data_IF_337282634819
#
_entry.id   IF_337282634819
#
_cell.length_a   1.000
_cell.length_b   1.000
_cell.length_c   1.000
_cell.angle_alpha   90.00
_cell.angle_beta   90.00
_cell.angle_gamma   90.00
#
_symmetry.space_group_name_H-M   'P 1'
#
loop_
_entity.id
_entity.type
_entity.pdbx_description
1 polymer ?
#
# COMPACT_ATOMS: atom_id res chain seq x y z
N UNK A 1 16.97 0.52 16.51
CA UNK A 1 16.59 1.21 15.53
C UNK A 1 16.93 2.94 15.62
N UNK A 2 17.60 3.59 15.28
CA UNK A 2 17.48 4.95 15.24
C UNK A 2 15.97 5.59 15.73
N UNK A 3 15.61 6.71 16.39
CA UNK A 3 14.47 7.31 15.65
C UNK A 3 14.39 8.16 14.61
N UNK A 4 15.23 8.26 13.93
CA UNK A 4 15.11 8.93 12.67
C UNK A 4 15.02 8.09 11.49
N UNK A 5 15.62 6.54 11.90
CA UNK A 5 15.31 5.67 11.12
C UNK A 5 14.38 5.11 10.49
N UNK A 6 13.57 5.22 12.09
CA UNK A 6 11.52 5.06 12.25
C UNK A 6 10.67 6.12 11.73
N UNK A 7 10.91 7.59 11.56
CA UNK A 7 11.01 8.19 11.12
C UNK A 7 10.48 8.21 9.75
N UNK A 8 11.99 8.14 8.88
CA UNK A 8 11.38 8.19 7.67
C UNK A 8 11.12 6.71 7.28
N UNK A 9 10.82 5.83 7.87
CA UNK A 9 10.11 4.31 7.46
C UNK A 9 8.44 4.83 7.73
N UNK A 10 8.60 5.62 8.74
CA UNK A 10 6.61 5.49 8.90
C UNK A 10 6.38 7.23 7.30
N UNK A 11 7.12 7.89 7.16
CA UNK A 11 6.85 8.57 5.89
C UNK A 11 6.74 8.04 4.71
N UNK A 12 7.86 7.00 4.47
CA UNK A 12 7.51 5.99 3.35
C UNK A 12 6.54 5.01 3.14
N UNK A 13 5.87 4.35 4.68
CA UNK A 13 4.55 3.98 4.37
C UNK A 13 3.23 4.85 4.27
N UNK A 14 3.68 6.27 4.98
CA UNK A 14 2.22 7.13 4.60
C UNK A 14 2.31 6.94 3.15
N UNK A 15 3.46 7.56 2.45
CA UNK A 15 3.45 7.55 0.52
C UNK A 15 2.63 6.31 0.77
N UNK A 16 3.04 5.19 1.06
CA UNK A 16 2.47 3.96 0.14
C UNK A 16 1.10 3.99 0.46
N UNK A 17 0.58 4.41 1.91
CA UNK A 17 -0.84 4.45 1.88
C UNK A 17 -1.30 5.17 1.17
N UNK A 18 -1.19 6.71 0.79
CA UNK A 18 -1.95 7.51 0.07
C UNK A 18 -1.89 7.53 -1.71
N UNK A 19 -0.82 6.26 -1.98
CA UNK A 19 -1.27 6.00 -3.33
C UNK A 19 -2.23 4.63 -3.09
N UNK A 20 -2.21 3.62 -2.31
CA UNK A 20 -3.17 2.99 -2.34
C UNK A 20 -4.47 3.35 -2.30
N UNK A 21 -4.87 4.54 -1.65
CA UNK A 21 -6.21 5.35 -0.75
C UNK A 21 -6.52 6.46 -2.79
N UNK A 22 -5.63 6.70 -3.16
CA UNK A 22 -5.71 7.10 -4.38
C UNK A 22 -6.65 6.29 -5.84
N UNK A 23 -5.24 4.91 -5.66
CA UNK A 23 -5.92 3.52 -6.22
C UNK A 23 -7.25 3.25 -6.09
N UNK A 24 -7.92 3.50 -4.83
CA UNK A 24 -9.08 3.15 -4.32
C UNK A 24 -10.16 4.02 -4.94
N UNK A 25 -9.86 5.19 -4.85
CA UNK A 25 -10.53 6.30 -5.34
C UNK A 25 -11.41 6.53 -7.05
N UNK A 26 -9.95 5.69 -7.53
CA UNK A 26 -10.24 5.51 -8.89
C UNK A 26 -10.91 4.56 -9.31
N UNK A 27 -10.47 3.33 -8.74
CA UNK A 27 -11.43 2.20 -8.49
C UNK A 27 -12.73 2.06 -8.46
N UNK A 28 -13.57 3.08 -6.86
CA UNK A 28 -14.68 3.57 -6.55
C UNK A 28 -15.28 4.49 -7.97
N UNK A 29 -14.47 5.05 -8.22
CA UNK A 29 -15.08 6.03 -9.59
C UNK A 29 -15.53 5.77 -11.10
N UNK A 30 -14.93 4.68 -11.44
CA UNK A 30 -14.70 4.22 -12.59
C UNK A 30 -14.62 2.82 -12.94
N UNK A 31 -15.61 2.63 -13.89
CA UNK A 31 -15.69 1.17 -14.15
C UNK A 31 -15.25 0.79 -15.56
N UNK A 32 -14.12 1.26 -15.61
CA UNK A 32 -13.78 1.00 -17.10
C UNK A 32 -12.14 0.27 -16.90
N UNK A 33 -11.76 -0.48 -18.17
CA UNK A 33 -10.32 -1.35 -18.45
C UNK A 33 -9.13 -0.16 -18.06
N UNK A 34 -9.47 0.70 -18.08
CA UNK A 34 -8.22 2.22 -18.03
C UNK A 34 -7.35 1.77 -16.59
N UNK A 35 -8.62 1.38 -15.57
CA UNK A 35 -8.55 1.87 -14.38
C UNK A 35 -7.53 0.69 -14.05
N UNK A 36 -7.13 -0.28 -14.77
CA UNK A 36 -6.36 -1.13 -14.09
C UNK A 36 -4.72 -0.64 -14.64
N UNK A 37 -4.33 -0.13 -15.78
CA UNK A 37 -3.13 0.05 -15.87
C UNK A 37 -3.18 1.55 -15.79
N UNK A 38 -3.94 2.30 -15.32
CA UNK A 38 -3.65 3.28 -14.48
C UNK A 38 -3.22 3.40 -12.88
N UNK A 39 -4.22 2.11 -12.00
CA UNK A 39 -3.91 1.39 -10.76
C UNK A 39 -2.09 1.16 -11.23
N UNK A 40 -1.96 -0.06 -11.93
CA UNK A 40 -0.49 0.03 -12.32
C UNK A 40 0.53 1.33 -12.16
N UNK A 41 0.24 1.98 -12.69
CA UNK A 41 1.54 3.76 -12.78
C UNK A 41 1.10 3.93 -11.47
N UNK A 42 0.17 3.70 -10.66
CA UNK A 42 -0.17 4.83 -9.40
C UNK A 42 1.29 4.02 -8.46
N UNK A 43 0.32 2.63 -8.68
CA UNK A 43 1.43 1.31 -7.57
C UNK A 43 2.68 0.98 -7.74
N UNK A 44 3.35 1.76 -8.95
CA UNK A 44 4.95 1.35 -9.42
C UNK A 44 5.83 1.47 -8.34
N UNK A 45 5.61 2.82 -7.53
CA UNK A 45 6.94 2.79 -6.50
C UNK A 45 6.69 1.68 -5.63
N UNK A 46 5.50 2.07 -4.97
CA UNK A 46 5.19 0.67 -3.94
C UNK A 46 5.44 -0.52 -4.44
N UNK A 47 5.28 -0.75 -5.66
CA UNK A 47 5.80 -2.24 -6.04
C UNK A 47 7.07 -2.81 -5.78
N UNK A 48 8.08 -1.57 -6.17
CA UNK A 48 9.42 -1.15 -6.32
C UNK A 48 9.74 -1.46 -5.16
N UNK A 49 9.75 -0.60 -4.10
CA UNK A 49 9.97 -0.41 -2.76
C UNK A 49 9.56 -1.83 -1.73
N UNK A 50 8.34 -1.98 -1.71
CA UNK A 50 7.71 -3.55 -1.34
C UNK A 50 7.59 -4.58 -1.36
N UNK A 51 8.35 -4.89 -2.97
CA UNK A 51 8.37 -6.29 -3.27
C UNK A 51 9.23 -7.62 -2.75
N UNK A 52 10.39 -6.93 -1.99
CA UNK A 52 11.27 -8.15 -1.12
C UNK A 52 10.46 -7.49 0.65
N UNK A 53 9.14 -6.60 0.98
CA UNK A 53 8.76 -6.80 1.79
C UNK A 53 8.51 -8.00 2.61
N UNK A 54 8.18 -8.51 3.48
CA UNK A 54 8.03 -10.21 3.85
C UNK A 54 6.31 -9.87 4.02
N UNK A 55 5.63 -8.82 4.83
CA UNK A 55 4.72 -8.52 5.21
C UNK A 55 3.71 -8.17 4.08
N UNK A 56 4.13 -7.51 2.64
CA UNK A 56 3.69 -7.07 1.74
C UNK A 56 3.88 -7.25 0.72
N UNK A 57 4.90 -8.52 0.24
CA UNK A 57 5.51 -8.97 -1.46
C UNK A 57 3.83 -9.95 -1.41
N UNK A 58 3.72 -10.37 -0.77
CA UNK A 58 2.35 -11.75 -1.75
C UNK A 58 0.81 -10.55 -1.92
N UNK A 59 0.77 -9.13 -0.74
CA UNK A 59 -0.33 -8.60 -1.30
C UNK A 59 0.08 -8.20 -2.87
N UNK A 60 1.36 -7.61 -3.33
CA UNK A 60 1.58 -6.86 -4.47
C UNK A 60 1.62 -8.03 -4.83
N UNK A 61 2.01 -9.01 -5.08
CA UNK A 61 1.60 -10.08 -6.03
C UNK A 61 0.23 -10.64 -6.12
N UNK A 62 -0.72 -10.57 -5.49
CA UNK A 62 -2.09 -10.43 -5.36
C UNK A 62 -2.46 -9.42 -6.62
N UNK A 63 -2.38 -8.32 -5.92
CA UNK A 63 -2.55 -7.06 -6.74
C UNK A 63 -2.38 -7.06 -8.30
N UNK A 64 -0.98 -7.15 -8.13
CA UNK A 64 -0.30 -7.19 -9.86
C UNK A 64 -1.60 -8.84 -10.64
N UNK A 65 -1.08 -9.73 -10.13
CA UNK A 65 -2.52 -10.46 -10.32
C UNK A 65 -3.86 -10.35 -11.17
N UNK A 66 -4.36 -9.37 -9.82
CA UNK A 66 -5.77 -8.94 -9.78
C UNK A 66 -6.09 -7.90 -11.27
N UNK A 67 -4.86 -7.21 -11.51
CA UNK A 67 -4.75 -6.66 -12.21
C UNK A 67 -4.52 -7.35 -13.95
N UNK A 68 -3.53 -8.31 -13.83
CA UNK A 68 -3.81 -8.77 -15.27
C UNK A 68 -4.99 -9.78 -15.25
N UNK A 69 -5.81 -10.14 -14.55
CA UNK A 69 -6.79 -10.72 -14.49
C UNK A 69 -8.27 -9.90 -15.17
N UNK A 70 -7.68 -8.33 -15.02
CA UNK A 70 -8.87 -7.48 -15.07
C UNK A 70 -9.89 -7.52 -14.01
N UNK A 71 -9.84 -8.50 -13.14
CA UNK A 71 -10.40 -8.43 -12.24
C UNK A 71 -10.93 -7.27 -10.68
N UNK A 72 -11.89 -6.74 -10.86
CA UNK A 72 -12.50 -5.62 -10.13
C UNK A 72 -12.83 -6.02 -8.74
N UNK A 73 -12.81 -6.92 -8.37
CA UNK A 73 -13.41 -7.27 -7.00
C UNK A 73 -12.52 -7.70 -6.56
N UNK A 74 -11.49 -8.28 -7.30
CA UNK A 74 -10.22 -9.27 -6.55
C UNK A 74 -9.52 -7.71 -6.05
N UNK A 75 -9.13 -6.65 -7.33
CA UNK A 75 -8.73 -5.88 -6.97
C UNK A 75 -8.91 -4.75 -5.98
N UNK A 76 -9.93 -4.42 -5.78
CA UNK A 76 -10.78 -3.51 -4.77
C UNK A 76 -10.55 -4.13 -3.11
N UNK A 77 -10.70 -5.36 -3.37
CA UNK A 77 -10.44 -6.16 -2.08
C UNK A 77 -9.48 -5.83 -1.44
N UNK A 78 -8.19 -6.49 -2.62
CA UNK A 78 -6.63 -5.95 -1.84
C UNK A 78 -6.23 -5.26 -1.94
N UNK A 79 -6.33 -4.07 -1.96
CA UNK A 79 -6.38 -2.12 -2.16
C UNK A 79 -6.89 -2.10 -0.28
N UNK A 80 -8.00 -2.64 -0.58
CA UNK A 80 -8.70 -2.26 0.89
C UNK A 80 -7.75 -3.26 2.22
N UNK A 81 -7.36 -4.24 1.75
CA UNK A 81 -6.40 -5.04 2.89
C UNK A 81 -5.45 -4.82 3.10
N UNK A 82 -4.53 -4.71 1.77
CA UNK A 82 -3.54 -3.69 1.75
C UNK A 82 -3.30 -2.52 2.56
N UNK A 83 -4.06 -1.75 2.45
CA UNK A 83 -3.92 -0.85 3.29
C UNK A 83 -4.25 -0.69 4.70
N UNK A 84 -5.23 -1.74 5.03
CA UNK A 84 -5.18 -1.98 6.90
C UNK A 84 -4.20 -2.33 7.43
N UNK A 85 -3.74 -2.86 6.10
CA UNK A 85 -2.03 -3.31 6.84
C UNK A 85 -1.29 -2.89 7.03
N UNK A 86 -0.99 -1.65 6.17
CA UNK A 86 0.07 -0.73 6.19
C UNK A 86 -0.54 0.42 7.45
N UNK A 87 -1.56 0.75 7.43
CA UNK A 87 -2.34 1.40 8.64
C UNK A 87 -1.77 0.73 10.03
N UNK A 88 -1.92 -0.31 10.43
CA UNK A 88 -1.73 -1.10 11.32
C UNK A 88 0.00 -1.34 12.02
N UNK A 89 0.79 -1.28 10.43
CA UNK A 89 2.26 -0.78 11.01
C UNK A 89 2.15 0.48 11.20
N UNK A 90 1.76 1.29 10.35
CA UNK A 90 2.27 2.68 10.79
C UNK A 90 1.92 3.00 12.70
N UNK A 91 0.61 2.57 13.03
CA UNK A 91 0.41 2.64 14.35
C UNK A 91 1.55 1.57 15.23
N UNK A 92 1.54 0.83 15.08
CA UNK A 92 2.73 0.12 15.82
C UNK A 92 3.81 0.90 15.65
N UNK A 93 4.52 1.47 14.54
CA UNK A 93 5.92 1.95 14.46
C UNK A 93 5.33 3.67 15.57
N UNK A 94 4.55 4.29 15.37
CA UNK A 94 4.04 5.32 16.38
C UNK A 94 4.12 5.27 17.67
N UNK A 95 3.68 3.98 18.17
CA UNK A 95 3.50 3.91 19.39
C UNK A 95 5.10 3.21 20.07
N UNK A 96 5.92 2.70 19.22
CA UNK A 96 7.09 2.27 19.36
C UNK A 96 7.85 3.47 19.35
N UNK A 97 7.69 4.42 18.86
CA UNK A 97 8.57 5.41 18.76
C UNK A 97 8.17 6.57 19.97
N UNK A 98 7.09 6.79 20.52
CA UNK A 98 6.50 7.37 21.63
C UNK A 98 6.88 6.87 22.51
N UNK A 99 7.45 5.58 22.72
CA UNK A 99 7.51 4.70 24.14
C UNK A 99 9.10 4.87 24.58
N UNK A 100 9.96 5.29 23.34
CA UNK A 100 11.12 5.51 23.46
C UNK A 100 11.56 6.94 23.35
N UNK A 101 10.71 7.88 23.37
CA UNK A 101 11.14 9.60 23.51
C UNK A 101 10.27 9.61 24.99
N UNK A 102 9.55 8.87 25.73
CA UNK A 102 9.49 8.90 27.15
C UNK A 102 9.92 8.55 27.93
#
# INVERSE_FOLDING_TARGET
MSIDKDFLLIQDMILAKTSIEKALLHVNSRNEKTVYSWVQRELSGFFRKYSKNKDLANDIIKIQECISKEDYICLKQQLLSTKKKIEDQIDLLYKSMYRRAS
#
